data_IF_768124931818
#
_entry.id   IF_768124931818
#
_cell.length_a   1.000
_cell.length_b   1.000
_cell.length_c   1.000
_cell.angle_alpha   90.00
_cell.angle_beta   90.00
_cell.angle_gamma   90.00
#
_symmetry.space_group_name_H-M   'P 1'
#
loop_
_entity.id
_entity.type
_entity.pdbx_description
1 polymer ?
#
# COMPACT_ATOMS: atom_id res chain seq x y z
N UNK A 1 4.14 2.09 -10.97
CA UNK A 1 4.56 3.06 -10.33
C UNK A 1 3.51 4.78 -10.83
N UNK A 2 2.75 4.07 -11.75
CA UNK A 2 1.41 5.71 -12.18
C UNK A 2 0.84 5.83 -10.83
N UNK A 3 0.16 4.89 -10.11
CA UNK A 3 -0.13 5.36 -8.66
C UNK A 3 0.88 6.01 -7.44
N UNK A 4 1.42 5.01 -7.12
CA UNK A 4 2.68 4.66 -6.36
C UNK A 4 3.32 6.13 -6.02
N UNK A 5 3.78 6.91 -6.97
CA UNK A 5 4.59 8.06 -7.15
C UNK A 5 3.84 9.05 -7.07
N UNK A 6 2.35 9.48 -7.32
CA UNK A 6 1.53 10.58 -6.61
C UNK A 6 0.99 10.39 -5.32
N UNK A 7 0.74 9.09 -4.58
CA UNK A 7 0.39 8.80 -3.22
C UNK A 7 1.52 9.04 -2.49
N UNK A 8 3.72 8.66 -3.05
CA UNK A 8 4.22 9.24 -2.19
C UNK A 8 4.79 10.70 -2.02
N UNK A 9 4.40 11.44 -3.21
CA UNK A 9 4.34 12.81 -3.33
C UNK A 9 3.42 13.31 -2.24
N UNK A 10 2.19 12.64 -2.40
CA UNK A 10 1.27 13.16 -1.53
C UNK A 10 1.61 12.84 0.33
N UNK A 11 2.13 11.67 0.29
CA UNK A 11 2.53 11.55 1.51
C UNK A 11 3.86 12.69 2.18
N UNK A 12 4.56 12.97 1.20
CA UNK A 12 5.57 14.21 1.40
C UNK A 12 4.80 15.59 1.87
N UNK A 13 3.78 16.09 1.03
CA UNK A 13 3.32 17.08 1.25
C UNK A 13 2.56 16.76 2.53
N UNK A 14 1.99 16.00 3.10
CA UNK A 14 0.84 15.87 4.23
C UNK A 14 1.96 15.95 5.58
N UNK A 15 3.24 14.79 5.27
CA UNK A 15 4.86 14.92 6.34
C UNK A 15 5.39 16.07 6.75
N UNK A 16 5.21 17.13 5.77
CA UNK A 16 5.42 18.68 5.66
C UNK A 16 4.45 19.46 6.09
N UNK A 17 3.51 19.05 6.47
CA UNK A 17 2.35 19.70 7.41
C UNK A 17 2.68 19.07 8.68
N UNK A 18 2.56 17.90 8.95
CA UNK A 18 3.54 18.15 10.67
C UNK A 18 2.88 16.15 10.76
N UNK A 19 1.85 15.41 9.30
CA UNK A 19 1.32 14.24 9.76
C UNK A 19 1.92 13.50 9.93
N UNK A 20 2.42 12.42 10.76
CA UNK A 20 2.57 10.93 10.39
C UNK A 20 2.36 10.09 9.95
N UNK A 21 3.25 9.31 8.67
CA UNK A 21 2.29 8.59 7.45
C UNK A 21 3.19 6.94 8.16
N UNK A 22 2.09 6.32 7.67
CA UNK A 22 2.54 5.04 7.43
C UNK A 22 2.18 4.63 5.42
N UNK A 23 3.34 4.65 4.61
CA UNK A 23 2.52 4.43 3.81
C UNK A 23 3.07 2.98 2.77
N UNK A 24 1.89 2.05 3.10
CA UNK A 24 1.93 0.77 3.19
C UNK A 24 1.78 0.34 1.49
N UNK A 25 2.61 -0.72 1.37
CA UNK A 25 2.67 -1.41 -0.03
C UNK A 25 3.41 -2.75 -0.06
N UNK A 26 3.26 -3.16 -0.88
CA UNK A 26 4.16 -4.68 -1.18
C UNK A 26 5.98 -4.28 -1.04
N UNK A 27 6.46 -5.35 -0.77
CA UNK A 27 8.11 -5.50 -0.87
C UNK A 27 8.66 -4.78 -1.72
N UNK A 28 8.11 -5.28 -3.09
CA UNK A 28 8.86 -5.20 -4.49
C UNK A 28 8.66 -3.75 -4.98
N UNK A 29 7.21 -3.23 -4.55
CA UNK A 29 7.03 -1.78 -4.82
C UNK A 29 7.57 -0.61 -3.95
N UNK A 30 8.13 -0.82 -2.73
CA UNK A 30 8.48 -0.34 -1.55
C UNK A 30 9.91 0.01 -2.09
N UNK A 31 10.43 -1.11 -2.79
CA UNK A 31 12.16 -1.26 -3.07
C UNK A 31 12.46 -0.58 -4.50
N UNK A 32 11.37 0.45 -5.21
CA UNK A 32 11.28 0.93 -6.50
C UNK A 32 10.90 2.16 -5.85
N UNK A 33 10.57 2.52 -4.92
CA UNK A 33 10.28 3.83 -4.35
C UNK A 33 11.81 4.69 -4.30
N UNK A 34 11.33 6.01 -4.69
CA UNK A 34 12.72 7.04 -4.18
C UNK A 34 13.17 6.91 -2.44
N UNK A 35 14.10 6.73 -2.58
CA UNK A 35 14.59 7.13 -1.14
C UNK A 35 13.83 8.62 -0.28
N UNK A 36 13.45 8.25 0.90
CA UNK A 36 13.00 9.33 1.46
C UNK A 36 14.19 10.38 1.87
N UNK A 37 13.94 12.01 1.68
CA UNK A 37 14.80 12.64 2.10
C UNK A 37 14.79 12.84 3.60
N UNK A 38 15.94 13.17 4.33
CA UNK A 38 16.54 12.96 5.64
C UNK A 38 15.51 13.97 6.31
N UNK A 39 14.84 15.00 5.86
CA UNK A 39 14.30 15.75 6.80
C UNK A 39 12.47 14.92 7.20
N UNK A 40 12.23 14.10 6.33
CA UNK A 40 10.95 13.42 6.38
C UNK A 40 10.91 12.23 6.80
N UNK A 41 11.91 11.49 6.63
CA UNK A 41 12.48 10.24 7.21
C UNK A 41 12.01 9.82 8.94
N UNK A 42 11.80 10.61 9.87
CA UNK A 42 11.12 10.51 11.09
C UNK A 42 9.37 10.57 10.95
N UNK A 43 8.74 11.39 9.35
CA UNK A 43 7.38 11.16 9.83
C UNK A 43 6.58 10.61 8.60
N UNK A 44 7.83 9.65 7.71
CA UNK A 44 6.80 8.95 6.81
C UNK A 44 7.69 7.65 6.98
N UNK A 45 6.75 6.57 7.38
CA UNK A 45 7.15 4.94 7.28
C UNK A 45 7.21 4.26 6.03
N UNK A 46 7.87 3.51 5.82
CA UNK A 46 7.71 2.52 4.79
C UNK A 46 7.10 1.05 5.34
N UNK A 47 5.60 0.70 5.44
CA UNK A 47 5.19 -0.86 5.96
C UNK A 47 5.13 -1.73 4.76
N UNK A 48 5.61 -2.90 4.77
CA UNK A 48 5.60 -3.50 3.78
C UNK A 48 5.09 -4.74 4.39
N UNK A 49 3.72 -5.05 3.43
CA UNK A 49 2.66 -6.33 3.99
C UNK A 49 3.35 -7.23 2.87
N UNK A 50 3.73 -8.78 3.13
CA UNK A 50 4.15 -9.42 1.49
C UNK A 50 3.09 -9.94 1.14
N UNK A 51 3.17 -10.21 0.19
CA UNK A 51 2.43 -10.80 -1.24
C UNK A 51 2.93 -12.09 -1.25
N UNK A 52 1.77 -12.93 -1.11
CA UNK A 52 1.81 -14.00 -1.05
C UNK A 52 1.97 -14.44 -2.60
N UNK A 53 2.60 -15.73 -3.20
CA UNK A 53 2.66 -16.60 -4.47
C UNK A 53 0.94 -17.00 -4.82
N UNK A 54 0.70 -16.19 -6.16
CA UNK A 54 -0.68 -16.66 -6.11
C UNK A 54 -0.61 -17.20 -7.62
N UNK A 55 -1.38 -18.12 -7.73
CA UNK A 55 -2.05 -18.82 -8.98
C UNK A 55 -1.71 -17.72 -10.58
N UNK A 56 -1.27 -18.50 -12.12
CA UNK A 56 -1.10 -17.85 -12.87
C UNK A 56 0.59 -16.45 -12.57
N UNK A 57 0.44 -16.19 -11.80
CA UNK A 57 1.23 -15.09 -11.76
C UNK A 57 2.77 -15.38 -11.63
N UNK A 58 3.83 -14.80 -12.59
CA UNK A 58 4.94 -15.08 -12.07
C UNK A 58 5.55 -15.03 -11.05
N UNK A 59 6.43 -15.78 -9.96
CA UNK A 59 6.98 -15.15 -8.82
C UNK A 59 7.36 -13.73 -8.77
N UNK A 60 6.80 -13.57 -7.53
CA UNK A 60 7.59 -11.91 -7.33
C UNK A 60 6.81 -10.88 -8.03
N UNK A 61 5.65 -11.12 -8.54
CA UNK A 61 4.84 -10.30 -9.47
C UNK A 61 3.67 -9.61 -8.55
N UNK A 62 4.57 -7.97 -8.11
CA UNK A 62 3.52 -7.34 -7.38
C UNK A 62 3.36 -5.73 -7.59
N UNK A 63 3.67 -5.82 -8.71
CA UNK A 63 3.33 -4.60 -9.50
C UNK A 63 2.40 -4.78 -11.16
N UNK A 64 1.50 -4.07 -11.40
CA UNK A 64 1.22 -4.22 -12.77
C UNK A 64 2.37 -3.78 -13.79
N UNK A 65 3.61 -3.31 -13.53
CA UNK A 65 4.78 -3.25 -14.81
C UNK A 65 5.29 -4.99 -14.90
N UNK A 66 4.87 -5.67 -13.95
CA UNK A 66 5.40 -6.90 -13.85
C UNK A 66 4.70 -7.86 -14.50
N UNK A 67 3.37 -7.62 -14.85
CA UNK A 67 2.42 -8.67 -15.43
C UNK A 67 2.07 -8.22 -17.12
N UNK A 68 1.66 -9.37 -17.81
CA UNK A 68 1.20 -8.88 -18.94
C UNK A 68 -0.39 -8.48 -18.72
N UNK A 69 -1.32 -7.46 -20.00
CA UNK A 69 -2.65 -7.37 -19.89
C UNK A 69 -3.66 -8.04 -18.98
N UNK A 70 -3.25 -9.56 -19.45
CA UNK A 70 -4.37 -10.71 -19.09
C UNK A 70 -4.41 -10.93 -17.52
N UNK A 71 -2.96 -11.04 -17.02
CA UNK A 71 -2.99 -11.33 -15.87
C UNK A 71 -2.78 -10.37 -15.44
N UNK A 72 -3.87 -8.48 -15.09
CA UNK A 72 -3.73 -7.60 -14.37
C UNK A 72 -4.97 -8.17 -13.30
N UNK A 73 -6.08 -8.58 -13.90
CA UNK A 73 -7.13 -9.25 -12.96
C UNK A 73 -6.30 -10.59 -11.87
N UNK A 74 -5.56 -11.31 -12.51
CA UNK A 74 -4.96 -12.16 -11.20
C UNK A 74 -4.31 -11.48 -10.24
N UNK A 75 -3.55 -10.47 -10.68
CA UNK A 75 -2.40 -9.52 -9.80
C UNK A 75 -3.40 -8.70 -8.94
N UNK A 76 -5.06 -8.28 -9.28
CA UNK A 76 -6.17 -7.70 -8.56
C UNK A 76 -6.38 -8.60 -7.65
N UNK A 77 -6.60 -9.67 -7.58
CA UNK A 77 -7.00 -11.38 -7.29
C UNK A 77 -5.86 -11.12 -5.82
N UNK A 78 -4.66 -11.34 -6.49
CA UNK A 78 -3.81 -11.38 -5.48
C UNK A 78 -3.46 -10.52 -4.09
N UNK A 79 -3.65 -9.30 -4.72
CA UNK A 79 -3.85 -7.89 -3.99
C UNK A 79 -4.58 -8.03 -2.60
N UNK A 80 -5.70 -9.29 -3.29
CA UNK A 80 -6.66 -9.02 -1.77
C UNK A 80 -6.67 -10.01 -0.49
N UNK A 81 -5.17 -10.69 -0.89
CA UNK A 81 -5.00 -11.55 0.03
C UNK A 81 -4.12 -10.49 0.97
N UNK A 82 -3.95 -9.06 0.75
CA UNK A 82 -3.04 -8.25 1.60
C UNK A 82 -4.43 -7.81 2.53
N UNK A 83 -5.47 -8.13 2.45
CA UNK A 83 -6.78 -7.98 3.50
C UNK A 83 -6.34 -8.08 5.30
N UNK A 84 -6.16 -9.43 5.27
CA UNK A 84 -5.71 -9.94 6.59
C UNK A 84 -4.51 -9.45 6.85
N UNK A 85 -3.38 -8.73 6.73
CA UNK A 85 -2.07 -7.84 7.06
C UNK A 85 -2.60 -7.17 7.38
N UNK A 86 -3.29 -6.25 5.95
CA UNK A 86 -4.15 -4.58 6.37
C UNK A 86 -4.52 -4.63 7.50
N UNK A 87 -5.47 -5.46 7.86
CA UNK A 87 -6.25 -5.60 9.03
C UNK A 87 -5.64 -5.41 10.36
N UNK A 88 -4.96 -6.16 10.83
CA UNK A 88 -4.11 -6.11 11.65
C UNK A 88 -2.90 -4.96 12.06
N UNK A 89 -2.29 -4.61 10.82
CA UNK A 89 -1.65 -3.41 10.85
C UNK A 89 -2.86 -2.24 11.28
N UNK A 90 -4.03 -1.87 10.68
CA UNK A 90 -5.04 -1.44 11.23
C UNK A 90 -5.25 -0.80 12.31
N UNK A 91 -5.90 -2.27 13.47
CA UNK A 91 -6.25 -2.34 14.35
C UNK A 91 -4.88 -1.88 15.42
N UNK A 92 -3.53 -2.28 15.01
CA UNK A 92 -2.68 -1.90 15.87
C UNK A 92 -2.31 -0.49 15.98
N UNK A 93 -2.34 0.27 14.70
CA UNK A 93 -1.86 1.56 14.20
C UNK A 93 -3.00 2.97 14.34
N UNK A 94 -4.38 2.37 14.81
CA UNK A 94 -5.60 3.10 14.76
C UNK A 94 -5.47 4.65 14.40
N UNK A 95 -5.07 4.77 12.74
CA UNK A 95 -4.63 6.04 12.32
C UNK A 95 -6.11 6.92 12.00
N UNK A 96 -5.64 8.09 11.87
CA UNK A 96 -6.66 9.41 11.56
C UNK A 96 -7.38 9.17 10.55
N UNK A 97 -6.65 8.96 9.47
CA UNK A 97 -7.61 8.76 7.64
C UNK A 97 -6.77 7.61 7.11
N UNK A 98 -7.09 7.47 6.48
CA UNK A 98 -7.25 5.96 5.10
C UNK A 98 -7.27 6.81 4.15
N UNK A 99 -6.27 6.92 3.34
CA UNK A 99 -6.10 7.31 1.70
C UNK A 99 -5.33 5.81 1.09
N UNK A 100 -6.82 5.43 0.15
CA UNK A 100 -6.41 4.23 -0.53
C UNK A 100 -6.59 4.09 -1.83
N UNK A 101 -6.01 3.24 -3.06
CA UNK A 101 -6.41 3.20 -4.57
C UNK A 101 -7.25 2.48 -4.17
N UNK A 102 -7.90 2.23 -5.68
CA UNK A 102 -8.84 1.67 -6.28
C UNK A 102 -8.82 0.01 -6.07
N UNK A 103 -7.80 -0.54 -6.15
CA UNK A 103 -7.18 -2.30 -5.93
C UNK A 103 -7.43 -3.30 -4.72
N UNK A 104 -7.70 -1.95 -3.48
CA UNK A 104 -8.15 -1.98 -2.45
C UNK A 104 -9.49 -2.02 -1.58
N UNK A 105 -10.27 -2.32 -2.83
CA UNK A 105 -12.29 -1.90 -2.97
C UNK A 105 -12.38 -2.78 -1.67
N UNK A 106 -11.76 -3.54 -1.03
CA UNK A 106 -12.69 -4.07 0.41
C UNK A 106 -12.52 -3.53 1.52
N UNK A 107 -11.44 -2.56 1.27
CA UNK A 107 -10.47 -1.41 2.54
C UNK A 107 -11.70 -1.08 2.87
N UNK A 108 -12.93 -0.30 2.28
CA UNK A 108 -13.88 0.51 3.03
C UNK A 108 -14.72 -0.37 3.85
N UNK A 109 -14.76 -1.52 3.76
CA UNK A 109 -15.81 -1.91 4.73
C UNK A 109 -15.16 -2.75 6.00
N UNK A 110 -13.37 -3.02 5.92
CA UNK A 110 -12.54 -2.73 6.90
C UNK A 110 -12.41 -1.99 7.95
N UNK A 111 -12.26 -0.79 7.07
CA UNK A 111 -12.45 0.39 8.16
C UNK A 111 -13.54 0.69 8.99
N UNK A 112 -14.97 0.56 8.40
CA UNK A 112 -15.94 0.65 8.87
C UNK A 112 -15.57 -0.65 10.29
N UNK A 113 -15.89 -1.94 9.91
CA UNK A 113 -15.35 -2.40 11.03
C UNK A 113 -14.35 -2.48 11.66
N UNK A 114 -13.68 -1.82 12.00
CA UNK A 114 -12.64 -1.41 12.48
C UNK A 114 -12.79 0.16 13.78
N UNK A 115 -14.46 0.66 12.91
CA UNK A 115 -14.78 2.06 13.61
C UNK A 115 -14.10 3.28 12.87
N UNK A 116 -13.06 2.96 11.95
CA UNK A 116 -13.08 4.58 11.04
C UNK A 116 -14.28 4.97 10.05
N UNK A 117 -14.37 5.96 10.01
CA UNK A 117 -15.39 6.55 9.35
C UNK A 117 -14.57 7.28 8.01
#
# INVERSE_FOLDING_TARGET
MGHLLPFLHFSKLLAQKGHKISFISTPRNIDRLPKLPPNLSFSITFVSLPLFPFPNLPPSSESSLNVSYNNQQSLKSAFDLLRLPLTEFLRSSSPDWIIYDYPSHWLPSVATELGFS
#
